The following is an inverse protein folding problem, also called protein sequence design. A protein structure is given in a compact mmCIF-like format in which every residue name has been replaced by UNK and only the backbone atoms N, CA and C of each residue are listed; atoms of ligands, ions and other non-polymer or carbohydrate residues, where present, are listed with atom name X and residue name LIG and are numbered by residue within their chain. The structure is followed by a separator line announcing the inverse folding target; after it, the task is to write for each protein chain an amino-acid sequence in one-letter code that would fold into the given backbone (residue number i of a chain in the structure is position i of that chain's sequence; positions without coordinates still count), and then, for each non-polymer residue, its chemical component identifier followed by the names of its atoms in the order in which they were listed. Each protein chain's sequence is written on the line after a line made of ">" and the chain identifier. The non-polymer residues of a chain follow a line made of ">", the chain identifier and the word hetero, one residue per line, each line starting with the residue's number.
data_IF_114877605460
#
_entry.id   IF_114877605460
#
_cell.length_a   1.000
_cell.length_b   1.000
_cell.length_c   1.000
_cell.angle_alpha   90.00
_cell.angle_beta   90.00
_cell.angle_gamma   90.00
#
_symmetry.space_group_name_H-M   'P 1'
#
loop_
_entity.id
_entity.type
_entity.pdbx_description
1 polymer ?
2 water ?
#
# COMPACT_ATOMS: atom_id res chain seq x y z
N UNK A 1 -11.74 1.61 12.00
CA UNK A 1 -10.36 2.10 12.01
C UNK A 1 -10.26 3.38 11.17
N UNK A 2 -10.11 4.52 11.85
CA UNK A 2 -10.33 5.83 11.22
C UNK A 2 -9.39 6.10 10.06
N UNK A 3 -8.19 5.51 10.12
CA UNK A 3 -7.24 5.70 9.03
C UNK A 3 -7.58 4.86 7.82
N UNK A 4 -8.52 3.92 7.96
CA UNK A 4 -9.05 3.15 6.79
C UNK A 4 -10.25 3.91 6.16
N UNK A 5 -9.98 4.60 5.08
CA UNK A 5 -10.86 5.63 4.55
C UNK A 5 -11.87 5.12 3.55
N UNK A 6 -11.64 3.93 3.03
CA UNK A 6 -12.55 3.33 2.07
C UNK A 6 -12.41 1.84 2.08
N UNK A 7 -13.50 1.16 1.67
CA UNK A 7 -13.52 -0.29 1.53
C UNK A 7 -12.82 -0.74 0.27
N UNK A 8 -12.19 -1.93 0.37
CA UNK A 8 -11.43 -2.52 -0.72
C UNK A 8 -11.96 -3.96 -0.95
N UNK A 9 -12.33 -4.31 -2.20
CA UNK A 9 -12.84 -5.66 -2.45
C UNK A 9 -11.74 -6.69 -2.22
N UNK A 10 -12.15 -7.89 -1.79
CA UNK A 10 -11.17 -8.91 -1.38
C UNK A 10 -10.20 -9.30 -2.49
N UNK A 11 -10.68 -9.40 -3.72
CA UNK A 11 -9.78 -9.81 -4.80
C UNK A 11 -8.77 -8.71 -5.16
N UNK A 12 -9.12 -7.45 -4.95
CA UNK A 12 -8.14 -6.38 -5.15
C UNK A 12 -7.09 -6.40 -4.05
N UNK A 13 -7.50 -6.68 -2.81
CA UNK A 13 -6.52 -6.84 -1.73
C UNK A 13 -5.53 -7.93 -2.10
N UNK A 14 -6.02 -9.03 -2.68
CA UNK A 14 -5.11 -10.11 -3.13
C UNK A 14 -4.12 -9.66 -4.18
N UNK A 15 -4.60 -8.86 -5.12
CA UNK A 15 -3.70 -8.26 -6.11
C UNK A 15 -2.63 -7.42 -5.43
N UNK A 16 -3.02 -6.67 -4.41
CA UNK A 16 -2.08 -5.83 -3.65
C UNK A 16 -1.00 -6.66 -2.97
N UNK A 17 -1.41 -7.74 -2.30
CA UNK A 17 -0.38 -8.61 -1.73
C UNK A 17 0.59 -9.12 -2.80
N UNK A 18 0.03 -9.61 -3.91
CA UNK A 18 0.83 -10.15 -5.00
C UNK A 18 1.75 -9.09 -5.65
N UNK A 19 1.26 -7.85 -5.75
CA UNK A 19 2.09 -6.73 -6.25
C UNK A 19 3.26 -6.46 -5.33
N UNK A 20 3.02 -6.46 -4.03
CA UNK A 20 4.12 -6.26 -3.09
C UNK A 20 5.16 -7.38 -3.22
N UNK A 21 4.70 -8.62 -3.30
CA UNK A 21 5.62 -9.78 -3.42
C UNK A 21 6.43 -9.69 -4.68
N UNK A 22 5.77 -9.50 -5.80
CA UNK A 22 6.50 -9.41 -7.06
C UNK A 22 7.45 -8.22 -7.12
N UNK A 23 7.05 -7.07 -6.59
CA UNK A 23 7.96 -5.94 -6.57
C UNK A 23 9.15 -6.18 -5.66
N UNK A 24 8.91 -6.82 -4.53
CA UNK A 24 9.99 -7.17 -3.61
C UNK A 24 10.98 -8.14 -4.27
N UNK A 25 10.44 -9.10 -5.02
CA UNK A 25 11.25 -10.15 -5.60
C UNK A 25 12.05 -9.64 -6.78
N UNK A 26 11.48 -8.70 -7.54
CA UNK A 26 12.01 -8.30 -8.85
C UNK A 26 12.25 -6.80 -9.04
N UNK A 27 11.85 -6.02 -8.05
CA UNK A 27 11.89 -4.57 -8.12
C UNK A 27 12.51 -3.98 -6.85
N UNK A 28 11.93 -2.88 -6.38
CA UNK A 28 12.35 -2.26 -5.12
C UNK A 28 11.13 -1.85 -4.33
N UNK A 29 11.13 -2.17 -3.03
CA UNK A 29 10.10 -1.69 -2.12
C UNK A 29 10.74 -1.07 -0.86
N UNK A 30 9.96 -0.24 -0.19
CA UNK A 30 10.25 0.19 1.18
C UNK A 30 9.28 -0.49 2.15
N UNK A 31 9.75 -0.79 3.36
CA UNK A 31 8.95 -1.47 4.38
C UNK A 31 8.93 -0.65 5.65
N UNK A 32 7.78 -0.61 6.33
CA UNK A 32 7.66 0.11 7.60
C UNK A 32 7.26 1.56 7.36
N UNK A 33 6.62 2.16 8.37
CA UNK A 33 6.05 3.50 8.18
C UNK A 33 7.09 4.57 7.96
N UNK A 34 8.26 4.48 8.60
CA UNK A 34 9.25 5.56 8.38
C UNK A 34 9.76 5.62 6.93
N UNK A 35 10.17 4.49 6.37
CA UNK A 35 10.65 4.51 5.00
C UNK A 35 9.52 4.68 3.97
N UNK A 36 8.33 4.16 4.30
CA UNK A 36 7.17 4.41 3.44
C UNK A 36 6.87 5.93 3.39
N UNK A 37 6.85 6.56 4.56
CA UNK A 37 6.54 8.00 4.63
C UNK A 37 7.57 8.84 3.84
N UNK A 38 8.83 8.50 3.99
CA UNK A 38 9.90 9.17 3.26
C UNK A 38 9.74 8.99 1.74
N UNK A 39 9.43 7.77 1.31
CA UNK A 39 9.31 7.50 -0.13
C UNK A 39 8.15 8.33 -0.69
N UNK A 40 7.09 8.50 0.10
CA UNK A 40 5.93 9.31 -0.35
C UNK A 40 6.34 10.79 -0.38
N UNK A 41 6.97 11.25 0.70
CA UNK A 41 7.40 12.68 0.81
C UNK A 41 8.30 13.06 -0.35
N UNK A 42 9.11 12.09 -0.78
CA UNK A 42 10.15 12.31 -1.80
C UNK A 42 9.64 12.06 -3.22
N UNK A 43 8.40 11.62 -3.31
CA UNK A 43 7.73 11.43 -4.58
C UNK A 43 8.21 10.20 -5.33
N UNK A 44 8.79 9.24 -4.60
CA UNK A 44 9.36 8.06 -5.22
C UNK A 44 8.41 6.84 -5.22
N UNK A 45 7.41 6.83 -4.35
CA UNK A 45 6.47 5.72 -4.28
C UNK A 45 5.52 5.74 -5.48
N UNK A 46 5.37 4.60 -6.15
CA UNK A 46 4.34 4.44 -7.17
C UNK A 46 2.99 3.99 -6.59
N UNK A 47 3.05 3.23 -5.49
CA UNK A 47 1.87 2.71 -4.85
C UNK A 47 2.22 2.42 -3.40
N UNK A 48 1.33 2.83 -2.51
CA UNK A 48 1.46 2.55 -1.08
C UNK A 48 0.41 1.55 -0.66
N UNK A 49 0.85 0.53 0.09
CA UNK A 49 -0.06 -0.52 0.61
C UNK A 49 -0.06 -0.44 2.12
N UNK A 50 -1.27 -0.31 2.71
CA UNK A 50 -1.40 -0.06 4.15
C UNK A 50 -2.26 -1.15 4.78
N UNK A 51 -1.76 -1.82 5.83
CA UNK A 51 -2.55 -2.85 6.55
C UNK A 51 -3.61 -2.21 7.38
N UNK A 52 -4.76 -2.89 7.46
CA UNK A 52 -5.93 -2.39 8.22
C UNK A 52 -5.94 -2.68 9.71
N UNK A 53 -5.00 -3.52 10.16
CA UNK A 53 -4.99 -4.03 11.53
C UNK A 53 -3.76 -3.68 12.37
N UNK A 54 -3.19 -2.53 12.11
CA UNK A 54 -2.06 -2.06 12.86
C UNK A 54 -2.49 -1.58 14.23
N UNK A 55 -1.74 -1.96 15.27
CA UNK A 55 -2.09 -1.61 16.65
C UNK A 55 -0.84 -1.54 17.50
N UNK A 56 -0.52 -0.34 18.03
CA UNK A 56 -1.31 0.90 17.89
C UNK A 56 -1.34 1.47 16.45
N UNK A 57 -2.47 2.01 16.04
CA UNK A 57 -2.69 2.52 14.68
C UNK A 57 -2.04 3.86 14.36
N UNK A 58 -1.60 4.61 15.38
CA UNK A 58 -1.00 5.92 15.17
C UNK A 58 0.14 5.94 14.14
N UNK A 59 0.97 4.91 14.08
CA UNK A 59 2.06 4.96 13.13
C UNK A 59 1.62 5.05 11.68
N UNK A 60 0.40 4.58 11.34
CA UNK A 60 -0.06 4.65 9.95
C UNK A 60 -1.08 5.75 9.66
N UNK A 61 -1.58 6.43 10.68
CA UNK A 61 -2.80 7.23 10.48
C UNK A 61 -2.61 8.44 9.56
N UNK A 62 -1.37 8.94 9.48
CA UNK A 62 -1.05 10.10 8.63
C UNK A 62 -0.83 9.73 7.16
N UNK A 63 -0.65 8.46 6.87
CA UNK A 63 -0.13 8.09 5.52
C UNK A 63 -1.13 8.38 4.42
N UNK A 64 -2.39 7.99 4.60
CA UNK A 64 -3.34 8.29 3.52
C UNK A 64 -3.38 9.74 3.12
N UNK A 65 -3.47 10.65 4.10
CA UNK A 65 -3.55 12.07 3.75
C UNK A 65 -2.26 12.59 3.10
N UNK A 66 -1.13 12.07 3.53
CA UNK A 66 0.15 12.43 2.91
C UNK A 66 0.21 11.93 1.46
N UNK A 67 -0.21 10.69 1.21
CA UNK A 67 -0.30 10.17 -0.14
C UNK A 67 -1.16 11.08 -1.03
N UNK A 68 -2.32 11.47 -0.50
CA UNK A 68 -3.23 12.40 -1.24
C UNK A 68 -2.57 13.72 -1.59
N UNK A 69 -1.91 14.33 -0.60
CA UNK A 69 -1.14 15.55 -0.79
C UNK A 69 -0.11 15.42 -1.92
N UNK A 70 0.59 14.28 -1.96
CA UNK A 70 1.61 13.99 -2.98
C UNK A 70 1.08 13.35 -4.27
N UNK A 71 -0.24 13.14 -4.34
CA UNK A 71 -0.87 12.51 -5.50
C UNK A 71 -0.28 11.13 -5.79
N UNK A 72 -0.04 10.40 -4.71
CA UNK A 72 0.46 9.01 -4.80
C UNK A 72 -0.68 8.08 -4.38
N UNK A 73 -1.00 7.10 -5.22
CA UNK A 73 -2.12 6.24 -4.85
C UNK A 73 -1.77 5.28 -3.71
N UNK A 74 -2.80 4.91 -2.96
CA UNK A 74 -2.68 3.91 -1.90
C UNK A 74 -3.87 2.99 -1.92
N UNK A 75 -3.65 1.81 -1.32
CA UNK A 75 -4.68 0.80 -1.16
C UNK A 75 -4.45 0.12 0.17
N UNK A 76 -5.54 -0.42 0.73
CA UNK A 76 -5.51 -1.16 1.99
C UNK A 76 -5.55 -2.65 1.79
N UNK A 77 -4.90 -3.38 2.70
CA UNK A 77 -5.00 -4.83 2.81
C UNK A 77 -5.36 -5.17 4.25
N UNK A 78 -6.19 -6.22 4.43
CA UNK A 78 -6.60 -6.50 5.79
C UNK A 78 -5.55 -6.87 6.82
N UNK A 79 -4.46 -7.51 6.39
CA UNK A 79 -3.58 -8.25 7.31
C UNK A 79 -2.14 -7.77 7.23
N UNK A 80 -1.68 -7.13 8.31
CA UNK A 80 -0.28 -6.77 8.42
C UNK A 80 0.60 -8.02 8.33
N UNK A 81 0.12 -9.15 8.88
CA UNK A 81 0.92 -10.39 8.81
C UNK A 81 1.14 -10.78 7.37
N UNK A 82 0.08 -10.77 6.58
CA UNK A 82 0.22 -11.13 5.17
C UNK A 82 1.03 -10.10 4.41
N UNK A 83 0.92 -8.83 4.79
CA UNK A 83 1.67 -7.80 4.10
C UNK A 83 3.18 -7.98 4.35
N UNK A 84 3.54 -8.38 5.57
CA UNK A 84 4.93 -8.64 5.91
C UNK A 84 5.44 -9.83 5.13
N UNK A 85 4.61 -10.88 5.04
CA UNK A 85 4.98 -12.06 4.25
C UNK A 85 5.31 -11.63 2.79
N UNK A 86 4.41 -10.86 2.20
CA UNK A 86 4.61 -10.36 0.84
C UNK A 86 5.89 -9.53 0.74
N UNK A 87 6.17 -8.74 1.77
CA UNK A 87 7.33 -7.84 1.79
C UNK A 87 8.65 -8.57 2.06
N UNK A 88 8.57 -9.90 2.24
CA UNK A 88 9.73 -10.78 2.33
C UNK A 88 10.36 -10.82 3.70
N UNK A 89 9.63 -10.34 4.72
CA UNK A 89 10.15 -10.36 6.08
C UNK A 89 9.43 -11.44 6.87
N UNK A 90 9.89 -11.69 8.08
CA UNK A 90 9.37 -12.82 8.85
C UNK A 90 8.21 -12.43 9.77
N UNK A 91 7.89 -11.12 9.79
CA UNK A 91 6.90 -10.57 10.72
C UNK A 91 6.00 -9.60 9.99
N UNK A 92 5.01 -9.09 10.71
CA UNK A 92 4.03 -8.18 10.10
C UNK A 92 4.69 -6.87 9.64
N UNK A 93 4.13 -6.27 8.59
CA UNK A 93 4.49 -4.92 8.15
C UNK A 93 3.22 -4.07 8.14
N UNK A 94 3.36 -2.83 8.62
CA UNK A 94 2.27 -1.87 8.72
C UNK A 94 1.98 -1.23 7.38
N UNK A 95 3.03 -0.98 6.60
CA UNK A 95 2.86 -0.34 5.32
C UNK A 95 4.05 -0.71 4.47
N UNK A 96 3.84 -0.62 3.17
CA UNK A 96 4.89 -0.82 2.15
C UNK A 96 4.72 0.25 1.05
N UNK A 97 5.84 0.75 0.52
CA UNK A 97 5.84 1.58 -0.69
C UNK A 97 6.53 0.82 -1.79
N UNK A 98 5.83 0.69 -2.91
CA UNK A 98 6.43 0.08 -4.12
C UNK A 98 7.10 1.20 -4.88
N UNK A 99 8.43 1.06 -5.03
CA UNK A 99 9.26 2.08 -5.66
C UNK A 99 9.45 1.72 -7.12
N UNK A 100 9.88 0.49 -7.34
CA UNK A 100 10.09 -0.05 -8.70
C UNK A 100 9.29 -1.34 -8.81
N UNK A 101 8.19 -1.34 -9.59
CA UNK A 101 7.36 -2.52 -9.61
C UNK A 101 8.04 -3.78 -10.14
N UNK A 102 8.97 -3.63 -11.06
CA UNK A 102 9.52 -4.83 -11.70
C UNK A 102 8.42 -5.61 -12.41
N UNK A 103 8.38 -6.92 -12.17
CA UNK A 103 7.32 -7.78 -12.70
C UNK A 103 5.93 -7.49 -12.13
N UNK A 104 5.84 -6.61 -11.13
CA UNK A 104 4.54 -6.21 -10.57
C UNK A 104 3.92 -5.06 -11.39
N UNK A 105 4.55 -4.69 -12.50
CA UNK A 105 4.07 -3.52 -13.23
C UNK A 105 2.59 -3.56 -13.56
N UNK A 106 2.14 -4.69 -14.12
CA UNK A 106 0.73 -4.83 -14.52
C UNK A 106 -0.20 -4.78 -13.30
N UNK A 107 0.13 -5.50 -12.24
CA UNK A 107 -0.71 -5.50 -11.07
C UNK A 107 -0.82 -4.08 -10.51
N UNK A 108 0.30 -3.36 -10.45
CA UNK A 108 0.27 -2.01 -9.90
C UNK A 108 -0.70 -1.12 -10.74
N UNK A 109 -0.59 -1.21 -12.06
CA UNK A 109 -1.44 -0.40 -12.91
C UNK A 109 -2.89 -0.79 -12.71
N UNK A 110 -3.14 -2.09 -12.59
CA UNK A 110 -4.51 -2.58 -12.35
C UNK A 110 -5.09 -2.09 -11.04
N UNK A 111 -4.26 -2.12 -10.00
CA UNK A 111 -4.66 -1.66 -8.68
C UNK A 111 -4.93 -0.16 -8.67
N UNK A 112 -4.04 0.62 -9.25
CA UNK A 112 -4.26 2.07 -9.33
C UNK A 112 -5.56 2.42 -10.03
N UNK A 113 -5.84 1.74 -11.14
CA UNK A 113 -7.07 2.06 -11.89
C UNK A 113 -8.30 1.67 -11.07
N UNK A 114 -8.25 0.52 -10.40
CA UNK A 114 -9.38 0.05 -9.64
C UNK A 114 -9.62 0.90 -8.39
N UNK A 115 -8.56 1.36 -7.76
CA UNK A 115 -8.73 2.24 -6.58
C UNK A 115 -9.31 3.60 -6.99
N UNK A 116 -8.95 4.08 -8.17
CA UNK A 116 -9.55 5.29 -8.71
C UNK A 116 -11.06 5.09 -8.81
N UNK A 117 -11.49 3.90 -9.25
CA UNK A 117 -12.92 3.58 -9.33
C UNK A 117 -13.55 3.59 -7.95
N UNK A 118 -12.92 2.90 -7.01
CA UNK A 118 -13.47 2.82 -5.66
C UNK A 118 -13.61 4.21 -5.07
N UNK A 119 -12.59 5.04 -5.23
CA UNK A 119 -12.62 6.35 -4.60
C UNK A 119 -13.59 7.32 -5.27
N UNK A 120 -13.78 7.19 -6.57
CA UNK A 120 -14.76 8.03 -7.25
C UNK A 120 -16.17 7.69 -6.74
N UNK A 121 -16.44 6.42 -6.50
CA UNK A 121 -17.74 6.02 -5.99
C UNK A 121 -17.94 6.46 -4.56
N UNK A 122 -16.93 6.22 -3.71
CA UNK A 122 -17.01 6.59 -2.30
C UNK A 122 -16.99 8.10 -2.08
N UNK A 123 -16.39 8.82 -3.02
CA UNK A 123 -16.27 10.27 -2.91
C UNK A 123 -15.26 10.67 -1.86
N UNK A 124 -14.18 9.89 -1.74
CA UNK A 124 -13.09 10.17 -0.79
C UNK A 124 -11.76 9.96 -1.45
#
# INVERSE_FOLDING_TARGET
>A
PIYVRFEVPEDLAEKAYEAVKRARETGRIKKGTNETTKAVERGLAKLVVIAEDVDPPEIVMHLPLLCDEKKIPYVYVPSKKRLGEAAGIEVAAASVAIIEPGDAETLVREIVEKVKELRAKAGV
#
